data_IF_805580162612
#
_entry.id   IF_805580162612
#
_cell.length_a   1.000
_cell.length_b   1.000
_cell.length_c   1.000
_cell.angle_alpha   90.00
_cell.angle_beta   90.00
_cell.angle_gamma   90.00
#
_symmetry.space_group_name_H-M   'P 1'
#
loop_
_entity.id
_entity.type
_entity.pdbx_description
1 polymer ?
#
# COMPACT_ATOMS: atom_id res chain seq x y z
N UNK A 1 25.29 -5.76 10.67
CA UNK A 1 26.07 -6.01 9.10
C UNK A 1 25.43 -7.12 8.66
N UNK A 2 24.70 -6.75 7.52
CA UNK A 2 24.14 -8.08 7.39
C UNK A 2 24.64 -9.62 6.86
N UNK A 3 23.92 -10.26 6.71
CA UNK A 3 24.69 -11.74 5.36
C UNK A 3 24.57 -11.54 4.18
N UNK A 4 24.88 -12.62 3.59
CA UNK A 4 24.32 -12.39 1.84
C UNK A 4 23.58 -13.31 1.94
N UNK A 5 23.03 -14.15 2.99
CA UNK A 5 21.99 -14.96 3.14
C UNK A 5 20.71 -14.52 3.48
N UNK A 6 21.13 -13.19 4.82
CA UNK A 6 19.60 -12.41 5.08
C UNK A 6 19.54 -11.43 3.91
N UNK A 7 20.37 -10.75 3.17
CA UNK A 7 20.14 -10.19 2.00
C UNK A 7 19.21 -11.02 1.04
N UNK A 8 20.10 -11.95 0.90
CA UNK A 8 19.25 -12.76 -0.53
C UNK A 8 17.62 -13.15 0.22
N UNK A 9 17.25 -13.62 1.37
CA UNK A 9 16.40 -13.85 1.96
C UNK A 9 15.28 -12.55 1.72
N UNK A 10 15.81 -11.65 1.95
CA UNK A 10 14.85 -9.93 1.72
C UNK A 10 14.66 -9.77 0.46
N UNK A 11 15.53 -9.92 -0.24
CA UNK A 11 15.66 -9.94 -2.01
C UNK A 11 14.25 -11.30 -2.66
N UNK A 12 14.71 -12.47 -2.14
CA UNK A 12 13.84 -13.28 -2.50
C UNK A 12 12.07 -12.91 -1.89
N UNK A 13 11.95 -12.77 -0.77
CA UNK A 13 10.39 -12.07 0.31
C UNK A 13 10.10 -10.93 -0.56
N UNK A 14 10.99 -10.23 -0.81
CA UNK A 14 10.30 -8.76 -1.66
C UNK A 14 9.72 -9.02 -2.89
N UNK A 15 10.16 -10.26 -3.73
CA UNK A 15 10.13 -10.41 -4.85
C UNK A 15 8.39 -11.86 -4.87
N UNK A 16 8.60 -12.54 -3.66
CA UNK A 16 7.39 -13.05 -3.28
C UNK A 16 5.74 -12.23 -3.04
N UNK A 17 6.17 -11.31 -2.04
CA UNK A 17 5.60 -10.44 -1.70
C UNK A 17 5.55 -8.90 -2.15
N UNK A 18 5.07 -9.10 -3.47
CA UNK A 18 5.08 -7.91 -4.20
C UNK A 18 3.93 -7.06 -3.97
N UNK A 19 3.78 -5.44 -4.00
CA UNK A 19 2.84 -4.78 -3.84
C UNK A 19 2.88 -4.03 -5.00
N UNK A 20 1.46 -3.82 -5.27
CA UNK A 20 0.88 -2.68 -6.23
C UNK A 20 1.57 -2.33 -8.10
N UNK A 21 1.77 -3.87 -8.48
CA UNK A 21 1.33 -3.93 -10.04
C UNK A 21 0.51 -5.07 -10.71
N UNK A 22 -0.17 -4.42 -11.35
CA UNK A 22 -1.05 -5.37 -12.26
C UNK A 22 -0.31 -6.87 -12.43
N UNK A 23 -0.43 -7.83 -12.16
CA UNK A 23 0.01 -9.27 -12.23
C UNK A 23 0.50 -10.16 -13.67
N UNK A 24 0.17 -8.80 -14.48
CA UNK A 24 0.12 -9.15 -16.15
C UNK A 24 1.78 -9.74 -16.30
N UNK A 25 3.19 -8.53 -16.06
CA UNK A 25 3.72 -8.60 -16.27
C UNK A 25 5.62 -9.17 -15.73
N UNK A 26 5.25 -9.87 -14.48
CA UNK A 26 6.22 -10.21 -13.92
C UNK A 26 6.81 -12.04 -13.89
N UNK A 27 7.56 -12.27 -15.14
CA UNK A 27 7.56 -13.51 -15.23
C UNK A 27 9.06 -13.76 -13.84
N UNK A 28 8.12 -14.29 -12.95
CA UNK A 28 9.13 -14.75 -11.73
C UNK A 28 10.28 -15.90 -12.13
N UNK A 29 9.75 -16.52 -13.54
CA UNK A 29 10.42 -18.15 -13.56
C UNK A 29 11.91 -17.66 -14.64
N UNK A 30 12.00 -16.19 -14.91
CA UNK A 30 13.40 -15.42 -15.28
C UNK A 30 14.15 -14.81 -14.43
N UNK A 31 13.03 -13.94 -13.39
CA UNK A 31 13.70 -12.95 -12.67
C UNK A 31 14.60 -13.52 -10.95
N UNK A 32 13.74 -15.03 -10.53
CA UNK A 32 14.81 -15.71 -9.53
C UNK A 32 15.90 -16.65 -9.97
N UNK A 33 15.74 -17.27 -11.07
CA UNK A 33 17.65 -17.79 -11.30
C UNK A 33 18.38 -16.88 -11.31
N UNK A 34 17.93 -15.57 -11.82
CA UNK A 34 19.15 -14.34 -12.46
C UNK A 34 19.56 -14.03 -11.06
N UNK A 35 18.71 -13.86 -9.73
CA UNK A 35 18.62 -13.46 -8.51
C UNK A 35 19.89 -14.67 -8.19
N UNK A 36 19.09 -15.95 -8.35
CA UNK A 36 19.81 -16.75 -7.59
C UNK A 36 22.04 -16.81 -8.42
N UNK A 37 21.98 -16.58 -9.34
CA UNK A 37 23.12 -16.46 -9.88
C UNK A 37 24.05 -15.00 -10.01
N UNK A 38 23.47 -14.15 -9.48
CA UNK A 38 23.80 -12.98 -8.95
C UNK A 38 24.47 -13.10 -7.66
N UNK A 39 23.71 -13.50 -6.76
CA UNK A 39 24.27 -14.23 -5.34
C UNK A 39 25.13 -15.25 -4.95
N UNK A 40 25.43 -16.09 -6.34
CA UNK A 40 26.12 -16.90 -6.35
C UNK A 40 25.50 -18.36 -5.18
N UNK A 41 24.68 -17.98 -4.96
CA UNK A 41 23.29 -19.17 -4.22
C UNK A 41 23.64 -20.60 -4.54
N UNK A 42 23.71 -21.48 -3.91
CA UNK A 42 23.61 -22.72 -4.10
C UNK A 42 22.11 -23.41 -4.11
N UNK A 43 22.09 -24.54 -4.83
CA UNK A 43 21.00 -24.52 -5.30
C UNK A 43 19.78 -25.22 -3.93
N UNK A 44 20.78 -25.92 -3.20
CA UNK A 44 20.33 -26.60 -1.61
C UNK A 44 19.96 -25.07 -1.06
N UNK A 45 21.13 -24.05 -1.05
CA UNK A 45 20.72 -23.13 0.44
C UNK A 45 19.64 -21.83 -0.28
N UNK A 46 19.55 -22.22 -2.01
CA UNK A 46 18.39 -21.66 -2.73
C UNK A 46 17.00 -22.11 -1.99
N UNK A 47 16.84 -23.32 -2.02
CA UNK A 47 15.67 -23.73 -1.64
C UNK A 47 15.55 -23.97 -0.71
N UNK A 48 16.42 -23.71 0.20
CA UNK A 48 16.37 -23.40 2.25
C UNK A 48 15.65 -22.39 2.73
N UNK A 49 16.26 -21.37 1.77
CA UNK A 49 15.91 -19.77 1.98
C UNK A 49 15.04 -19.38 1.21
N UNK A 50 14.58 -20.41 0.08
CA UNK A 50 13.16 -19.75 -0.51
C UNK A 50 12.21 -20.32 0.36
N UNK A 51 12.37 -21.64 0.81
CA UNK A 51 10.93 -22.16 1.84
C UNK A 51 10.98 -20.95 3.18
N UNK A 52 11.84 -20.40 3.97
CA UNK A 52 12.02 -19.23 4.89
C UNK A 52 11.25 -18.16 4.16
N UNK A 53 11.88 -17.40 3.29
CA UNK A 53 11.21 -16.28 2.83
C UNK A 53 9.48 -16.85 2.24
N UNK A 54 8.82 -17.97 2.07
CA UNK A 54 7.75 -18.14 1.35
C UNK A 54 6.99 -18.33 2.64
N UNK A 55 7.47 -18.80 3.95
CA UNK A 55 6.83 -19.00 5.13
C UNK A 55 6.59 -18.01 6.04
N UNK A 56 7.33 -17.00 5.86
CA UNK A 56 7.45 -15.80 6.45
C UNK A 56 5.93 -15.45 6.25
N UNK A 57 4.87 -14.45 7.36
CA UNK A 57 4.06 -13.77 7.06
C UNK A 57 4.07 -13.06 6.73
N UNK A 58 3.17 -12.20 5.62
CA UNK A 58 3.34 -11.26 4.77
C UNK A 58 3.36 -10.49 5.24
N UNK A 59 3.49 -8.92 4.55
CA UNK A 59 4.00 -7.76 5.12
C UNK A 59 2.47 -7.30 5.35
N UNK A 60 1.91 -7.21 6.48
CA UNK A 60 0.91 -5.97 7.01
C UNK A 60 0.80 -4.16 5.94
N UNK A 61 -0.12 -4.17 4.93
CA UNK A 61 -0.05 -3.35 3.59
C UNK A 61 -0.87 -2.26 4.26
N UNK A 62 -0.41 -0.97 4.66
CA UNK A 62 -1.36 -0.12 5.30
C UNK A 62 -1.37 1.13 4.55
N UNK A 63 -2.12 1.54 3.73
CA UNK A 63 -2.72 3.01 2.90
C UNK A 63 -2.75 4.28 3.85
N UNK A 64 -1.73 5.04 4.83
CA UNK A 64 -2.33 6.20 5.45
C UNK A 64 -2.50 7.31 4.70
N UNK A 65 -3.77 8.16 4.65
CA UNK A 65 -4.79 8.77 3.81
C UNK A 65 -4.52 9.76 4.80
N UNK A 66 -4.32 11.12 4.66
CA UNK A 66 -4.62 12.53 5.46
C UNK A 66 -5.56 13.59 4.26
N UNK A 67 -6.65 13.31 5.05
CA UNK A 67 -7.50 14.66 4.57
C UNK A 67 -7.27 15.84 5.07
N UNK A 68 -6.51 16.95 4.26
CA UNK A 68 -6.20 18.02 4.67
C UNK A 68 -7.28 18.97 4.91
N UNK A 69 -7.61 19.44 3.39
CA UNK A 69 -8.66 20.76 3.14
C UNK A 69 -9.21 20.26 1.63
N UNK A 70 -10.14 21.22 1.38
CA UNK A 70 -11.09 21.40 0.25
C UNK A 70 -11.44 22.88 0.09
N UNK A 71 -11.17 23.84 -1.37
CA UNK A 71 -11.23 25.09 -1.53
C UNK A 71 -12.76 25.32 -2.16
N UNK A 72 -12.99 26.68 -2.48
CA UNK A 72 -13.56 26.66 -3.31
C UNK A 72 -15.17 26.17 -3.50
N UNK A 73 -15.35 25.30 -2.51
CA UNK A 73 -16.40 24.46 -2.96
C UNK A 73 -17.67 24.98 -3.11
N UNK A 74 -18.94 24.74 -4.01
CA UNK A 74 -20.24 25.12 -4.58
C UNK A 74 -21.07 25.40 -3.43
N UNK A 75 -21.98 26.34 -3.28
CA UNK A 75 -22.67 26.75 -2.05
C UNK A 75 -23.82 25.91 -2.69
N UNK A 76 -24.33 25.08 -1.42
CA UNK A 76 -25.48 23.96 -1.67
C UNK A 76 -26.77 24.25 -0.68
N UNK A 77 -26.85 25.25 0.02
CA UNK A 77 -27.12 25.78 1.36
C UNK A 77 -27.43 27.09 1.17
N UNK A 78 -29.06 27.73 1.07
CA UNK A 78 -29.89 28.59 1.17
C UNK A 78 -28.82 30.12 1.94
N UNK A 79 -27.87 29.55 2.78
CA UNK A 79 -27.18 30.48 3.49
C UNK A 79 -25.85 31.21 2.60
N UNK A 80 -25.81 30.49 1.45
CA UNK A 80 -24.34 30.83 0.74
C UNK A 80 -23.31 29.72 0.47
N UNK A 81 -23.53 28.65 1.94
CA UNK A 81 -22.61 28.02 1.86
C UNK A 81 -22.90 26.48 1.95
N UNK A 82 -22.09 25.22 2.71
CA UNK A 82 -22.50 24.29 2.47
C UNK A 82 -21.97 23.25 3.59
N UNK A 83 -22.37 22.41 4.30
CA UNK A 83 -21.79 21.77 5.38
C UNK A 83 -20.86 20.49 4.66
N UNK A 84 -19.72 20.37 4.19
CA UNK A 84 -19.22 19.52 3.25
C UNK A 84 -17.99 18.56 4.98
N UNK A 85 -18.59 17.10 3.72
CA UNK A 85 -17.29 15.78 4.67
C UNK A 85 -16.67 15.21 3.71
N UNK A 86 -16.03 14.47 3.45
CA UNK A 86 -15.50 13.39 2.49
C UNK A 86 -15.66 12.27 2.60
N UNK A 87 -16.27 11.14 1.73
CA UNK A 87 -16.20 9.94 1.90
C UNK A 87 -14.76 9.63 1.34
N UNK A 88 -14.53 8.25 1.79
CA UNK A 88 -13.20 7.55 1.09
C UNK A 88 -13.29 5.85 1.05
N UNK A 89 -13.75 5.38 -0.20
CA UNK A 89 -12.95 4.01 -0.16
C UNK A 89 -12.23 3.06 -0.72
N UNK A 90 -11.82 1.97 -0.54
CA UNK A 90 -10.96 1.28 -2.11
C UNK A 90 -11.77 0.64 -3.22
N UNK A 91 -11.37 0.88 -3.97
CA UNK A 91 -12.06 0.37 -5.02
C UNK A 91 -12.24 -1.68 -5.00
N UNK A 92 -11.34 -1.69 -4.43
CA UNK A 92 -11.35 -3.34 -4.33
C UNK A 92 -12.26 -3.52 -3.59
N UNK A 93 -12.73 -2.51 -2.28
CA UNK A 93 -13.45 -3.38 -1.35
C UNK A 93 -14.65 -1.78 -0.68
N UNK A 94 -15.42 -1.41 -2.28
CA UNK A 94 -16.62 -0.38 -1.65
C UNK A 94 -17.36 -0.38 -0.71
N UNK A 95 -17.42 -1.35 0.11
CA UNK A 95 -18.24 -1.51 0.96
C UNK A 95 -17.41 -0.91 2.49
N UNK A 96 -16.20 -0.82 3.02
CA UNK A 96 -15.42 -0.16 3.68
C UNK A 96 -15.21 1.33 3.45
N UNK A 97 -16.08 2.07 4.26
CA UNK A 97 -15.80 3.51 3.88
C UNK A 97 -15.32 4.12 5.11
N UNK A 98 -15.16 4.95 4.40
CA UNK A 98 -14.01 6.53 5.80
C UNK A 98 -14.74 7.42 5.76
N UNK A 99 -15.35 7.91 7.06
CA UNK A 99 -15.82 9.82 6.27
C UNK A 99 -14.97 10.33 7.57
N UNK A 100 -15.05 11.55 6.97
CA UNK A 100 -14.44 12.77 7.95
C UNK A 100 -15.60 13.13 8.55
N UNK A 101 -15.20 14.14 9.92
CA UNK A 101 -16.08 15.01 10.69
C UNK A 101 -16.55 16.02 9.40
N UNK A 102 -17.95 16.47 9.53
CA UNK A 102 -18.88 17.16 8.82
C UNK A 102 -18.34 18.83 9.47
N UNK A 103 -17.72 19.76 8.40
CA UNK A 103 -17.72 21.52 8.43
C UNK A 103 -18.85 21.78 8.58
N UNK A 104 -19.10 22.72 9.37
CA UNK A 104 -20.58 23.70 9.71
C UNK A 104 -20.32 24.81 8.90
N UNK A 105 -21.17 24.99 7.88
CA UNK A 105 -21.02 26.86 7.27
C UNK A 105 -19.93 27.72 6.76
N UNK A 106 -19.01 26.36 5.19
CA UNK A 106 -17.95 26.63 4.85
C UNK A 106 -17.85 26.14 3.68
N UNK A 107 -17.17 26.73 2.43
CA UNK A 107 -16.59 26.36 1.21
C UNK A 107 -14.95 26.25 1.47
N UNK A 108 -14.71 26.57 2.49
CA UNK A 108 -13.37 26.24 2.63
C UNK A 108 -13.26 24.93 3.43
N UNK A 109 -13.65 23.91 3.96
CA UNK A 109 -13.37 23.04 5.03
C UNK A 109 -11.95 22.95 5.25
N UNK A 110 -11.32 22.80 6.28
CA UNK A 110 -10.18 21.96 6.93
C UNK A 110 -10.33 21.11 7.94
N UNK A 111 -9.96 20.14 7.45
CA UNK A 111 -10.24 18.72 8.47
C UNK A 111 -9.12 18.11 8.96
N UNK A 112 -7.96 18.01 8.66
CA UNK A 112 -6.87 17.56 9.07
C UNK A 112 -6.64 16.08 9.34
N UNK A 113 -7.51 15.11 9.00
CA UNK A 113 -8.13 13.82 9.75
C UNK A 113 -7.33 12.72 9.02
N UNK A 114 -6.74 11.98 9.92
CA UNK A 114 -5.75 11.03 9.33
C UNK A 114 -6.76 9.55 8.96
N UNK A 115 -6.73 8.64 8.44
CA UNK A 115 -7.10 7.06 7.99
C UNK A 115 -6.21 6.79 7.59
N UNK A 116 -5.99 5.42 8.07
CA UNK A 116 -4.99 4.11 8.08
C UNK A 116 -5.77 2.68 7.46
N UNK A 117 -6.14 2.64 6.86
CA UNK A 117 -6.55 1.49 5.37
C UNK A 117 -6.25 0.22 5.31
#
# INVERSE_FOLDING_TARGET
MFSIEELYEKILFKNIHTIGCDDGDRNMDVLLPYIQEAFKMSDDKHGEIMEIARNKEAPEIRLNVEIVEAKDLEPKDSNGLSDPFVTMYIASNPNHRYNTSVKAGTLNPVWEEHFSL
#
